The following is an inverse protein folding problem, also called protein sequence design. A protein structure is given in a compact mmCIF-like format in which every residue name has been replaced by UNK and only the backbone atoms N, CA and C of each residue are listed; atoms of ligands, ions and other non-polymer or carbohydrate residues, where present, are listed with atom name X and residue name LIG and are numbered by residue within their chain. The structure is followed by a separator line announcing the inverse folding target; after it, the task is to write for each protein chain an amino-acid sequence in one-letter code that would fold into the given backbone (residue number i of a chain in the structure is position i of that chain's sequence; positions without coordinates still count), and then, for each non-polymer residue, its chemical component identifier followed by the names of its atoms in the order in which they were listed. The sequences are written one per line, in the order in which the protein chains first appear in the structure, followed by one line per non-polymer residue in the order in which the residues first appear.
data_IF_573612010968
#
_entry.id   IF_573612010968
#
_cell.length_a   1.000
_cell.length_b   1.000
_cell.length_c   1.000
_cell.angle_alpha   90.00
_cell.angle_beta   90.00
_cell.angle_gamma   90.00
#
_symmetry.space_group_name_H-M   'P 1'
#
loop_
_entity.id
_entity.type
_entity.pdbx_description
1 polymer ?
#
# COMPACT_ATOMS: atom_id res chain seq x y z
N UNK A 1 -11.77 -8.52 -27.70
CA UNK A 1 -11.16 -7.39 -26.70
C UNK A 1 -12.05 -7.37 -24.91
N UNK A 2 -11.25 -8.00 -23.93
CA UNK A 2 -11.61 -7.91 -23.06
C UNK A 2 -11.39 -6.89 -22.53
N UNK A 3 -12.62 -5.88 -21.64
CA UNK A 3 -11.78 -4.82 -20.95
C UNK A 3 -11.63 -4.87 -19.58
N UNK A 4 -10.62 -4.06 -19.57
CA UNK A 4 -9.56 -4.11 -18.36
C UNK A 4 -10.02 -2.96 -17.60
N UNK A 5 -10.98 -2.35 -16.63
CA UNK A 5 -11.71 -1.00 -16.24
C UNK A 5 -10.55 -0.68 -14.86
N UNK A 6 -10.08 0.32 -14.59
CA UNK A 6 -9.98 0.55 -13.50
C UNK A 6 -10.82 0.03 -12.22
N UNK A 7 -10.04 -0.66 -10.91
CA UNK A 7 -10.65 -1.58 -10.17
C UNK A 7 -11.37 -0.12 -9.10
N UNK A 8 -12.56 -1.07 -8.95
CA UNK A 8 -13.61 0.04 -8.21
C UNK A 8 -13.06 -0.31 -6.64
N UNK A 9 -13.66 -0.06 -5.66
CA UNK A 9 -13.21 -0.13 -3.90
C UNK A 9 -13.00 -1.84 -3.82
N UNK A 10 -14.36 -1.85 -3.66
CA UNK A 10 -14.35 -3.57 -3.25
C UNK A 10 -13.39 -4.46 -4.11
N UNK A 11 -13.05 -4.12 -5.44
CA UNK A 11 -12.73 -4.64 -5.91
C UNK A 11 -10.95 -4.56 -5.69
N UNK A 12 -10.71 -3.27 -5.36
CA UNK A 12 -9.09 -3.13 -4.75
C UNK A 12 -8.81 -3.79 -3.39
N UNK A 13 -10.03 -3.83 -2.60
CA UNK A 13 -10.26 -4.50 -0.78
C UNK A 13 -9.76 -5.97 -1.41
N UNK A 14 -10.48 -6.69 -2.10
CA UNK A 14 -10.40 -8.01 -3.14
C UNK A 14 -8.51 -8.12 -3.37
N UNK A 15 -7.99 -7.71 -3.90
CA UNK A 15 -6.76 -7.53 -4.21
C UNK A 15 -5.34 -7.63 -3.14
N UNK A 16 -5.98 -6.24 -2.45
CA UNK A 16 -5.22 -5.77 -1.37
C UNK A 16 -5.36 -7.68 -0.40
N UNK A 17 -6.28 -8.24 0.07
CA UNK A 17 -6.73 -9.24 0.68
C UNK A 17 -6.10 -10.57 0.11
N UNK A 18 -5.76 -10.46 -1.05
CA UNK A 18 -5.12 -11.56 -1.86
C UNK A 18 -3.75 -11.02 -2.58
N UNK A 19 -3.18 -10.28 -2.05
CA UNK A 19 -1.60 -10.02 -2.76
C UNK A 19 -0.52 -10.38 -2.22
N UNK A 20 -0.97 -10.82 -1.00
CA UNK A 20 0.60 -11.24 -0.14
C UNK A 20 0.27 -13.03 -0.52
N UNK A 21 1.38 -13.89 -0.36
CA UNK A 21 1.92 -15.04 -0.27
C UNK A 21 1.31 -15.38 1.31
N UNK A 22 0.54 -16.84 1.28
CA UNK A 22 -0.01 -16.86 2.78
C UNK A 22 1.40 -16.74 3.92
N UNK A 23 2.52 -17.30 3.18
CA UNK A 23 3.88 -17.19 3.93
C UNK A 23 4.58 -15.87 4.11
N UNK A 24 4.22 -14.78 3.49
CA UNK A 24 4.47 -13.66 4.25
C UNK A 24 4.04 -12.99 5.25
N UNK A 25 4.71 -12.79 6.60
CA UNK A 25 4.36 -12.22 8.03
C UNK A 25 3.79 -11.08 7.62
N UNK A 26 2.50 -10.97 8.20
CA UNK A 26 1.46 -9.79 7.93
C UNK A 26 1.02 -9.28 9.58
N UNK A 27 1.12 -7.89 9.26
CA UNK A 27 0.41 -7.30 11.00
C UNK A 27 -1.25 -7.66 10.67
N UNK A 28 -1.18 -8.47 12.19
CA UNK A 28 -2.57 -8.25 12.02
C UNK A 28 -3.75 -6.56 12.49
N UNK A 29 -2.79 -6.02 12.41
CA UNK A 29 -3.70 -3.98 12.34
C UNK A 29 -3.35 -3.84 10.88
N UNK A 30 -3.40 -4.75 9.62
CA UNK A 30 -3.62 -4.20 8.17
C UNK A 30 -4.72 -3.90 8.11
N UNK A 31 -5.36 -2.33 7.83
CA UNK A 31 -6.42 -1.47 7.41
C UNK A 31 -7.10 -2.10 5.74
N UNK A 32 -6.88 -3.23 5.29
CA UNK A 32 -7.56 -3.18 3.68
C UNK A 32 -8.88 -2.06 3.20
N UNK A 33 -9.28 -1.85 4.23
CA UNK A 33 -10.28 -1.25 3.58
C UNK A 33 -10.40 -0.06 3.35
N UNK A 34 -8.99 0.90 4.51
CA UNK A 34 -8.44 1.97 4.41
C UNK A 34 -7.22 2.05 3.10
N UNK A 35 -6.91 0.77 2.28
CA UNK A 35 -5.71 0.61 1.97
C UNK A 35 -6.72 0.77 0.27
N UNK A 36 -7.76 0.37 0.21
CA UNK A 36 -8.79 0.91 -0.89
C UNK A 36 -9.47 1.77 -0.78
N UNK A 37 -10.21 2.08 -0.05
CA UNK A 37 -10.16 3.33 -0.01
C UNK A 37 -9.68 5.03 -0.69
N UNK A 38 -8.27 4.70 0.41
CA UNK A 38 -7.27 5.82 0.00
C UNK A 38 -6.14 5.72 -1.08
N UNK A 39 -5.95 4.32 -1.30
CA UNK A 39 -5.07 4.59 -2.27
C UNK A 39 -6.16 4.26 -3.49
N UNK A 40 -6.20 4.92 -4.30
CA UNK A 40 -6.81 4.47 -5.75
C UNK A 40 -5.58 4.25 -6.72
N UNK A 41 -5.46 2.60 -6.55
CA UNK A 41 -4.33 2.48 -7.74
C UNK A 41 -4.77 1.30 -8.70
N UNK A 42 -4.03 1.26 -9.51
CA UNK A 42 -4.69 0.34 -10.32
C UNK A 42 -3.89 -1.38 -10.02
N UNK A 43 -4.66 -2.28 -10.14
CA UNK A 43 -3.98 -3.51 -9.82
C UNK A 43 -2.48 -3.98 -9.98
N UNK A 44 -1.90 -3.41 -11.29
CA UNK A 44 -0.19 -3.78 -11.33
C UNK A 44 0.10 -2.98 -10.34
N UNK A 45 -0.12 -1.65 -10.40
CA UNK A 45 0.57 -0.65 -8.68
C UNK A 45 0.38 -1.18 -7.32
N UNK A 46 -0.48 -1.67 -7.27
CA UNK A 46 -0.86 -2.58 -5.87
C UNK A 46 -0.24 -3.84 -5.36
N UNK A 47 0.34 -4.71 -6.72
CA UNK A 47 1.30 -5.29 -7.00
C UNK A 47 2.52 -4.83 -6.23
N UNK A 48 3.20 -3.76 -7.05
CA UNK A 48 4.26 -2.80 -6.81
C UNK A 48 4.54 -2.46 -5.47
N UNK A 49 3.46 -2.33 -5.00
CA UNK A 49 3.26 -1.22 -3.22
C UNK A 49 3.58 -2.61 -2.35
N UNK A 50 2.76 -3.60 -2.79
CA UNK A 50 2.49 -5.05 -2.25
C UNK A 50 4.04 -5.41 -1.80
N UNK A 51 5.12 -5.63 -2.94
CA UNK A 51 5.88 -6.14 -3.10
C UNK A 51 7.15 -5.45 -2.21
N UNK A 52 7.08 -4.17 -2.65
CA UNK A 52 7.58 -3.31 -2.32
C UNK A 52 7.76 -3.03 -0.30
N UNK A 53 6.64 -3.18 -0.34
CA UNK A 53 6.26 -3.44 1.97
C UNK A 53 6.71 -4.30 1.83
N UNK A 54 6.86 -5.73 1.08
CA UNK A 54 7.54 -7.30 1.72
C UNK A 54 8.94 -6.69 1.79
N UNK A 55 9.65 -6.32 0.97
CA UNK A 55 11.37 -5.71 0.96
C UNK A 55 11.59 -4.95 2.33
N UNK A 56 10.68 -3.74 2.36
CA UNK A 56 10.67 -2.53 3.15
C UNK A 56 10.89 -3.83 4.78
N UNK A 57 9.72 -4.21 4.70
CA UNK A 57 9.48 -5.20 6.06
C UNK A 57 10.32 -6.23 6.33
N UNK A 58 10.98 -6.83 5.41
CA UNK A 58 12.18 -7.75 5.77
C UNK A 58 13.60 -7.05 5.85
N UNK A 59 13.54 -6.04 5.63
CA UNK A 59 15.22 -5.34 5.61
C UNK A 59 15.08 -5.19 7.44
N UNK A 60 14.14 -4.62 7.93
CA UNK A 60 13.61 -4.47 9.35
C UNK A 60 13.92 -5.66 10.29
N UNK A 61 13.48 -7.10 9.45
CA UNK A 61 13.09 -8.17 10.18
C UNK A 61 11.53 -8.87 10.97
N UNK A 62 10.56 -7.47 10.25
CA UNK A 62 9.66 -7.18 10.47
C UNK A 62 7.83 -7.70 10.06
N UNK A 63 7.19 -8.04 9.92
CA UNK A 63 5.64 -7.95 9.52
C UNK A 63 6.02 -6.98 8.45
N UNK A 64 4.80 -7.22 7.76
CA UNK A 64 4.11 -6.50 6.58
C UNK A 64 2.82 -6.00 7.40
N UNK A 65 3.29 -4.21 7.87
CA UNK A 65 2.42 -3.33 8.33
C UNK A 65 1.70 -2.09 7.58
N UNK A 66 0.98 -1.44 8.06
CA UNK A 66 0.51 -0.08 7.47
C UNK A 66 1.60 0.90 7.15
N UNK A 67 2.88 0.85 7.91
CA UNK A 67 3.56 2.13 7.47
C UNK A 67 4.69 1.60 6.38
N UNK A 68 4.78 0.39 6.03
CA UNK A 68 5.60 -0.51 5.02
C UNK A 68 4.92 -0.39 3.82
N UNK A 69 3.43 -0.28 3.93
CA UNK A 69 2.68 0.26 2.85
C UNK A 69 2.81 1.26 1.90
N UNK A 70 2.08 2.22 3.31
CA UNK A 70 2.12 3.79 2.79
C UNK A 70 3.70 3.71 2.74
N UNK A 71 4.83 4.02 3.02
CA UNK A 71 5.86 4.09 2.09
C UNK A 71 6.33 3.64 1.08
N UNK A 72 5.72 2.33 0.36
CA UNK A 72 5.71 2.10 -0.34
C UNK A 72 5.01 2.15 -1.10
N UNK A 73 3.76 2.91 -0.78
CA UNK A 73 2.56 3.89 -1.62
C UNK A 73 3.52 5.30 -2.31
N UNK A 74 4.24 5.75 -1.27
CA UNK A 74 4.98 7.12 -1.52
C UNK A 74 6.07 6.85 -2.57
N UNK A 75 6.59 5.48 -2.75
CA UNK A 75 6.99 5.50 -3.81
C UNK A 75 7.14 5.30 -5.08
N UNK A 76 5.84 4.45 -5.25
CA UNK A 76 4.92 4.57 -6.03
C UNK A 76 4.54 5.55 -6.78
N UNK A 77 4.05 6.59 -6.57
CA UNK A 77 3.64 7.76 -6.52
C UNK A 77 4.71 9.16 -6.97
N UNK A 78 6.17 8.72 -6.47
CA UNK A 78 7.20 9.41 -6.82
C UNK A 78 7.34 9.08 -7.92
N UNK A 79 7.10 8.19 -9.18
CA UNK A 79 7.18 7.74 -10.51
C UNK A 79 6.58 8.90 -11.09
N UNK A 80 5.80 9.25 -10.69
CA UNK A 80 4.99 10.47 -11.38
C UNK A 80 4.88 11.89 -10.65
N UNK A 81 6.13 12.13 -9.82
CA UNK A 81 5.90 13.31 -8.90
C UNK A 81 4.64 13.72 -8.06
N UNK A 82 4.47 12.56 -7.71
CA UNK A 82 3.14 13.35 -6.86
C UNK A 82 3.99 12.54 -5.35
N UNK A 83 2.82 12.88 -4.38
CA UNK A 83 3.56 13.09 -3.14
C UNK A 83 2.42 13.18 -2.08
N UNK A 84 2.04 12.18 -1.15
CA UNK A 84 0.63 11.61 -0.45
C UNK A 84 1.30 13.13 0.44
N UNK A 85 -0.16 13.40 1.30
CA UNK A 85 -0.71 14.55 1.88
C UNK A 85 -0.89 13.86 3.50
N UNK A 86 -0.79 14.56 4.15
CA UNK A 86 -1.09 14.32 5.42
C UNK A 86 -2.69 14.04 5.88
N UNK A 87 -3.18 14.82 5.44
CA UNK A 87 -4.80 14.93 5.12
C UNK A 87 -5.00 13.32 4.44
N UNK A 88 -4.85 13.02 3.53
CA UNK A 88 -4.78 11.78 2.15
C UNK A 88 -4.81 10.48 3.49
N UNK A 89 -3.54 10.67 4.55
CA UNK A 89 -2.86 9.63 5.24
C UNK A 89 -3.63 9.48 6.31
N UNK A 90 -4.81 10.21 6.76
CA UNK A 90 -6.04 10.37 7.93
C UNK A 90 -5.62 9.79 9.22
N UNK A 91 -6.47 8.69 9.45
CA UNK A 91 -6.16 8.43 10.49
C UNK A 91 -3.97 7.65 10.64
N UNK A 92 -3.51 7.66 9.57
CA UNK A 92 -1.94 7.35 9.88
C UNK A 92 -1.43 8.36 9.29
N UNK A 93 -1.85 9.60 9.55
CA UNK A 93 -0.78 10.98 9.84
C UNK A 93 0.17 10.50 10.59
N UNK A 94 0.61 9.94 11.61
CA UNK A 94 1.33 10.06 12.47
C UNK A 94 2.88 8.91 11.88
N UNK A 95 2.70 8.41 10.61
CA UNK A 95 3.39 7.53 9.93
C UNK A 95 4.15 8.98 8.58
N UNK A 96 3.74 9.85 9.11
CA UNK A 96 3.99 11.26 7.35
C UNK A 96 5.13 11.35 7.35
N UNK A 97 6.33 11.54 8.96
CA UNK A 97 7.40 11.89 8.83
C UNK A 97 7.95 10.50 8.28
N UNK A 98 7.86 9.39 9.36
CA UNK A 98 8.70 8.24 8.35
C UNK A 98 8.56 8.03 6.98
N UNK A 99 7.33 8.28 6.37
CA UNK A 99 7.35 7.96 4.71
C UNK A 99 7.87 9.09 4.26
N UNK A 100 8.56 10.19 4.61
CA UNK A 100 9.11 10.80 3.98
C UNK A 100 10.53 11.01 4.01
N UNK A 101 11.25 9.88 5.10
CA UNK A 101 12.77 10.31 5.35
C UNK A 101 13.16 9.47 4.74
N UNK A 102 13.96 10.16 3.73
CA UNK A 102 14.85 9.51 3.27
C UNK A 102 15.93 8.66 3.87
#
# INVERSE_FOLDING_TARGET
MIRFSFPDEDQREAIWRGIFPQQTPLDHELDYGFLARKLPMAGGSIKNIALTSAFLASGNGEAVGMKHILKAYQYELDKTNRTITRDELAEYAYCFEEIHRL
#
